data_IF_209216293860
#
_entry.id   IF_209216293860
#
_cell.length_a   1.000
_cell.length_b   1.000
_cell.length_c   1.000
_cell.angle_alpha   90.00
_cell.angle_beta   90.00
_cell.angle_gamma   90.00
#
_symmetry.space_group_name_H-M   'P 1'
#
loop_
_entity.id
_entity.type
_entity.pdbx_description
1 polymer ?
#
# COMPACT_ATOMS: atom_id res chain seq x y z
N UNK A 1 31.32 -35.22 -23.82
CA UNK A 1 30.93 -34.94 -23.00
C UNK A 1 29.96 -33.52 -23.37
N UNK A 2 28.70 -33.74 -23.41
CA UNK A 2 28.18 -32.73 -23.61
C UNK A 2 27.29 -32.43 -22.32
N UNK A 3 27.15 -31.37 -21.36
CA UNK A 3 26.80 -31.18 -20.20
C UNK A 3 24.89 -30.42 -21.09
N UNK A 4 24.79 -31.50 -20.26
CA UNK A 4 22.69 -30.89 -19.84
C UNK A 4 22.98 -29.40 -19.30
N UNK A 5 22.17 -28.20 -19.88
CA UNK A 5 21.14 -27.56 -19.57
C UNK A 5 20.25 -28.28 -18.83
N UNK A 6 19.75 -27.95 -17.13
CA UNK A 6 19.22 -28.39 -16.75
C UNK A 6 17.94 -26.64 -17.05
N UNK A 7 17.34 -26.45 -17.91
CA UNK A 7 15.87 -25.50 -17.96
C UNK A 7 15.28 -25.96 -16.74
N UNK A 8 15.00 -25.20 -15.54
CA UNK A 8 13.96 -25.56 -14.87
C UNK A 8 12.64 -24.84 -15.48
N UNK A 9 12.33 -24.97 -16.41
CA UNK A 9 10.65 -24.27 -16.38
C UNK A 9 9.87 -24.63 -15.59
N UNK A 10 9.58 -24.00 -14.60
CA UNK A 10 8.91 -23.68 -13.57
C UNK A 10 7.41 -23.98 -14.56
N UNK A 11 6.63 -24.66 -14.70
CA UNK A 11 5.38 -24.93 -15.11
C UNK A 11 4.69 -24.37 -15.03
N UNK A 12 4.26 -23.03 -15.56
CA UNK A 12 2.92 -22.36 -14.69
C UNK A 12 1.70 -22.16 -14.72
N UNK A 13 1.51 -22.67 -13.26
CA UNK A 13 0.10 -22.83 -12.96
C UNK A 13 -0.79 -21.98 -13.73
N UNK A 14 -1.73 -22.53 -14.36
CA UNK A 14 -2.39 -21.56 -15.31
C UNK A 14 -3.42 -21.33 -14.64
N UNK A 15 -3.47 -21.23 -13.37
CA UNK A 15 -4.81 -21.27 -12.66
C UNK A 15 -4.52 -21.32 -11.16
N UNK A 16 -4.93 -20.51 -10.32
CA UNK A 16 -4.55 -19.98 -9.18
C UNK A 16 -5.81 -20.10 -8.34
N UNK A 17 -6.22 -20.77 -7.50
CA UNK A 17 -7.18 -20.36 -6.36
C UNK A 17 -7.28 -19.02 -5.00
N UNK A 18 -7.85 -18.26 -5.39
CA UNK A 18 -7.90 -16.91 -4.83
C UNK A 18 -8.79 -17.08 -3.27
N UNK A 19 -7.62 -17.33 -2.15
CA UNK A 19 -8.20 -18.01 -0.57
C UNK A 19 -8.68 -16.57 -0.10
N UNK A 20 -7.66 -15.28 -0.54
CA UNK A 20 -8.10 -14.27 0.51
C UNK A 20 -7.30 -13.16 -0.43
N UNK A 21 -8.21 -12.01 -0.10
CA UNK A 21 -7.39 -10.63 -1.07
C UNK A 21 -7.21 -9.96 0.36
N UNK A 22 -5.66 -9.32 -0.01
CA UNK A 22 -4.80 -8.30 1.23
C UNK A 22 -4.74 -6.77 -0.27
N UNK A 23 -5.19 -5.78 0.28
CA UNK A 23 -5.06 -4.30 -0.38
C UNK A 23 -4.36 -3.64 0.53
N UNK A 24 -3.68 -3.17 -0.62
CA UNK A 24 -3.09 -1.49 -0.48
C UNK A 24 -4.76 -0.76 -0.11
N UNK A 25 -4.44 0.34 0.44
CA UNK A 25 -5.68 1.76 -0.12
C UNK A 25 -5.55 2.71 -0.38
N UNK A 26 -4.22 3.84 -0.35
CA UNK A 26 -4.27 4.93 -1.15
C UNK A 26 -3.69 4.31 -2.65
N UNK A 27 -4.46 5.14 -3.69
CA UNK A 27 -3.38 4.61 -5.08
C UNK A 27 -3.74 3.27 -5.31
N UNK A 28 -4.23 2.39 -4.85
CA UNK A 28 -4.93 1.15 -5.14
C UNK A 28 -6.60 0.83 -5.12
N UNK A 29 -7.12 1.22 -3.59
CA UNK A 29 -9.08 1.49 -4.04
C UNK A 29 -9.58 2.40 -3.44
N UNK A 30 -8.47 3.41 -3.41
CA UNK A 30 -8.94 5.10 -2.83
C UNK A 30 -7.75 5.81 -3.91
N UNK A 31 -8.27 6.87 -4.49
CA UNK A 31 -7.25 7.78 -5.54
C UNK A 31 -6.28 7.91 -4.36
N UNK A 32 -5.22 8.08 -5.64
CA UNK A 32 -3.52 8.65 -4.97
C UNK A 32 -3.94 10.52 -4.15
N UNK A 33 -3.92 11.16 -5.62
CA UNK A 33 -3.59 12.61 -5.46
C UNK A 33 -4.67 13.39 -5.00
N UNK A 34 -5.32 13.12 -3.68
CA UNK A 34 -6.42 13.85 -2.98
C UNK A 34 -6.07 13.78 -1.45
N UNK A 35 -7.04 14.74 -0.94
CA UNK A 35 -6.95 15.23 0.75
C UNK A 35 -7.10 13.85 1.45
N UNK A 36 -6.47 13.81 2.48
CA UNK A 36 -6.81 12.71 3.36
C UNK A 36 -8.92 12.88 3.49
N UNK A 37 -9.25 13.86 3.62
CA UNK A 37 -10.59 14.09 4.09
C UNK A 37 -11.32 13.31 2.61
N UNK A 38 -10.47 13.25 1.44
CA UNK A 38 -11.81 13.07 0.04
C UNK A 38 -10.79 11.72 0.08
N UNK A 39 -10.12 11.04 0.42
CA UNK A 39 -9.80 10.04 0.24
C UNK A 39 -10.32 9.05 0.60
N UNK A 40 -11.37 8.46 -0.31
CA UNK A 40 -12.55 7.55 -0.30
C UNK A 40 -12.60 6.36 -1.01
N UNK A 41 -12.90 5.04 -1.13
CA UNK A 41 -13.18 3.85 -1.65
C UNK A 41 -14.33 4.15 -2.71
N UNK A 42 -14.17 3.91 -4.10
CA UNK A 42 -15.49 4.63 -4.93
C UNK A 42 -16.44 3.49 -5.00
N UNK A 43 -17.74 4.30 -5.16
CA UNK A 43 -19.01 3.22 -5.09
C UNK A 43 -18.99 1.97 -5.83
N UNK A 44 -18.31 2.09 -6.93
CA UNK A 44 -18.08 0.51 -7.52
C UNK A 44 -17.09 -0.40 -6.79
N UNK A 45 -16.15 0.00 -6.42
CA UNK A 45 -14.72 -0.35 -5.62
C UNK A 45 -15.72 -1.17 -3.92
N UNK A 46 -16.54 -0.02 -3.95
CA UNK A 46 -16.87 -0.28 -2.75
C UNK A 46 -17.94 -1.64 -2.70
N UNK A 47 -18.86 -1.74 -3.33
CA UNK A 47 -19.90 -2.65 -4.26
C UNK A 47 -19.43 -3.76 -4.40
N UNK A 48 -18.16 -4.34 -5.10
CA UNK A 48 -17.88 -5.65 -5.24
C UNK A 48 -16.95 -5.78 -4.15
N UNK A 49 -16.28 -5.21 -3.77
CA UNK A 49 -15.48 -5.91 -2.08
C UNK A 49 -16.31 -6.12 -1.17
N UNK A 50 -17.73 -5.54 -1.06
CA UNK A 50 -18.16 -5.82 0.07
C UNK A 50 -18.80 -7.22 -0.60
N UNK A 51 -19.27 -7.55 -2.18
CA UNK A 51 -19.81 -8.95 -2.43
C UNK A 51 -18.44 -10.02 -2.05
N UNK A 52 -17.34 -9.54 -2.10
CA UNK A 52 -15.94 -10.08 -2.12
C UNK A 52 -15.89 -11.10 -0.61
N UNK A 53 -16.02 -9.91 -0.10
CA UNK A 53 -15.87 -9.71 1.61
C UNK A 53 -17.03 -11.20 2.21
N UNK A 54 -18.00 -11.31 1.73
CA UNK A 54 -19.34 -12.23 1.98
C UNK A 54 -18.44 -13.99 1.96
N UNK A 55 -17.80 -13.92 0.63
CA UNK A 55 -17.10 -15.38 0.40
C UNK A 55 -15.73 -15.67 1.06
N UNK A 56 -14.86 -14.23 0.79
CA UNK A 56 -13.47 -14.85 1.76
C UNK A 56 -13.01 -13.80 2.11
N UNK A 57 -12.02 -13.99 3.09
CA UNK A 57 -11.41 -13.07 3.88
C UNK A 57 -10.91 -11.76 2.87
N UNK A 58 -10.90 -10.46 3.64
CA UNK A 58 -10.11 -9.32 2.89
C UNK A 58 -9.80 -8.77 4.10
N UNK A 59 -8.54 -8.34 3.77
CA UNK A 59 -7.87 -7.37 4.87
C UNK A 59 -7.34 -6.54 3.76
N UNK A 60 -6.81 -5.34 4.77
CA UNK A 60 -6.64 -4.14 4.29
C UNK A 60 -5.03 -3.77 5.13
N UNK A 61 -4.06 -3.70 3.90
CA UNK A 61 -2.60 -3.25 4.53
C UNK A 61 -2.20 -1.83 4.17
N UNK A 62 -1.99 -0.69 5.01
CA UNK A 62 -1.63 0.86 4.46
C UNK A 62 -0.54 1.40 5.73
N UNK A 63 -0.06 2.70 5.11
CA UNK A 63 0.36 3.30 6.02
C UNK A 63 -0.21 4.46 6.74
N UNK A 64 -1.56 4.35 6.35
CA UNK A 64 -2.99 5.48 7.18
C UNK A 64 -2.84 4.12 8.61
N UNK A 65 -3.26 5.41 9.45
CA UNK A 65 -3.70 4.64 10.77
C UNK A 65 -4.98 3.56 10.50
N UNK A 66 -5.02 3.19 11.58
CA UNK A 66 -6.42 2.47 11.81
C UNK A 66 -7.95 2.97 12.15
N UNK A 67 -7.44 4.47 12.53
CA UNK A 67 -9.10 4.72 12.92
C UNK A 67 -9.62 5.49 11.63
N UNK A 68 -8.75 5.76 10.62
CA UNK A 68 -9.10 6.06 9.46
C UNK A 68 -9.50 5.22 8.41
N UNK A 69 -8.92 3.81 8.37
CA UNK A 69 -8.98 2.90 7.33
C UNK A 69 -10.12 2.39 7.56
N UNK A 70 -10.71 1.58 8.88
CA UNK A 70 -11.70 1.09 9.16
C UNK A 70 -12.93 1.43 9.39
N UNK A 71 -12.93 3.17 9.11
CA UNK A 71 -14.32 3.56 8.71
C UNK A 71 -14.58 3.34 7.43
N UNK A 72 -13.49 3.58 6.61
CA UNK A 72 -13.60 3.44 4.74
C UNK A 72 -13.96 2.31 4.37
N UNK A 73 -13.24 1.27 5.18
CA UNK A 73 -13.62 0.23 4.58
C UNK A 73 -13.66 -1.06 5.40
N UNK A 74 -15.51 -0.88 5.27
CA UNK A 74 -16.02 -1.38 5.96
C UNK A 74 -16.57 -3.48 5.62
N UNK A 75 -16.12 -3.33 4.79
CA UNK A 75 -16.21 -4.74 3.87
C UNK A 75 -14.44 -5.89 4.80
N UNK A 76 -13.91 -5.01 5.28
CA UNK A 76 -12.43 -5.90 5.39
C UNK A 76 -12.94 -6.26 6.74
N UNK A 77 -12.09 -7.83 7.13
CA UNK A 77 -12.26 -8.36 8.13
C UNK A 77 -10.90 -8.37 8.89
N UNK A 78 -9.78 -7.71 8.38
CA UNK A 78 -8.99 -7.48 9.20
C UNK A 78 -8.21 -6.20 8.45
N UNK A 79 -7.43 -5.56 9.06
CA UNK A 79 -6.49 -4.43 8.97
C UNK A 79 -5.17 -4.04 9.94
N UNK A 80 -4.31 -3.99 8.91
CA UNK A 80 -2.96 -3.25 9.71
C UNK A 80 -2.44 -1.89 8.74
N UNK A 81 -2.46 -1.24 10.03
CA UNK A 81 -2.11 0.16 9.90
C UNK A 81 -0.70 0.29 10.18
N UNK A 82 -0.66 1.81 9.46
CA UNK A 82 0.69 2.77 10.27
C UNK A 82 1.80 1.86 9.74
N UNK A 83 1.37 0.79 8.05
CA UNK A 83 2.68 0.09 7.68
C UNK A 83 3.01 -1.20 8.34
N UNK A 84 2.17 -2.12 9.19
CA UNK A 84 2.29 -2.91 10.22
C UNK A 84 2.28 -2.99 11.52
N UNK A 85 2.61 -1.88 12.21
CA UNK A 85 2.74 -1.38 13.41
C UNK A 85 1.47 -1.28 14.61
N UNK A 86 0.31 -1.30 14.05
CA UNK A 86 -0.58 -1.61 14.49
C UNK A 86 -1.86 -2.61 13.60
N UNK A 87 -2.57 -3.73 14.08
CA UNK A 87 -3.53 -4.61 13.91
C UNK A 87 -4.53 -4.58 14.26
N UNK A 88 -5.92 -5.00 13.52
CA UNK A 88 -7.11 -5.08 13.98
C UNK A 88 -7.49 -6.22 13.13
N UNK A 89 -8.39 -7.53 13.93
CA UNK A 89 -9.18 -8.04 13.73
C UNK A 89 -10.06 -8.89 14.41
N UNK A 90 -11.15 -8.69 13.70
CA UNK A 90 -12.56 -8.22 14.90
C UNK A 90 -12.40 -7.46 15.83
N UNK A 91 -12.48 -7.50 16.85
CA UNK A 91 -11.77 -6.95 18.53
C UNK A 91 -10.91 -6.91 18.57
N UNK A 92 -9.70 -7.98 18.02
CA UNK A 92 -8.60 -8.13 18.77
C UNK A 92 -7.77 -6.65 17.96
N UNK A 93 -7.06 -6.00 19.18
CA UNK A 93 -6.34 -5.11 18.51
C UNK A 93 -4.75 -5.72 18.61
N UNK A 94 -3.66 -5.59 18.25
CA UNK A 94 -2.02 -5.73 18.39
C UNK A 94 -1.59 -4.27 17.82
N UNK A 95 -0.45 -4.22 18.80
CA UNK A 95 0.76 -2.53 19.07
C UNK A 95 2.05 -3.33 18.55
N UNK A 96 2.81 -3.09 18.07
CA UNK A 96 4.16 -2.51 17.69
C UNK A 96 4.66 -1.59 19.16
N UNK A 97 5.51 -2.74 19.85
CA UNK A 97 6.56 -2.42 21.24
C UNK A 97 7.23 -0.55 20.84
N UNK A 98 7.52 -0.53 19.95
CA UNK A 98 8.18 0.77 19.28
C UNK A 98 7.28 2.11 19.20
N UNK A 99 6.15 1.96 19.21
CA UNK A 99 5.08 3.05 19.26
C UNK A 99 5.05 3.91 20.27
N UNK A 100 6.03 3.44 21.24
CA UNK A 100 5.78 3.89 22.96
C UNK A 100 6.93 4.21 23.10
N UNK A 101 8.37 3.30 22.85
CA UNK A 101 9.15 3.77 22.91
C UNK A 101 9.97 4.61 22.26
N UNK A 102 9.52 4.52 21.45
CA UNK A 102 10.49 6.55 19.94
C UNK A 102 9.44 7.38 20.22
N UNK A 103 8.28 7.62 20.87
CA UNK A 103 7.25 8.60 20.98
C UNK A 103 8.04 10.01 21.06
N UNK A 104 9.43 9.94 21.95
CA UNK A 104 10.01 11.39 22.04
C UNK A 104 10.66 12.35 21.05
N UNK A 105 11.44 11.23 20.08
CA UNK A 105 11.93 11.23 18.74
C UNK A 105 10.90 11.92 18.13
N UNK A 106 9.72 11.15 17.79
CA UNK A 106 8.69 11.41 16.99
C UNK A 106 8.26 12.71 17.27
N UNK A 107 7.70 12.82 18.55
CA UNK A 107 7.22 14.27 18.93
C UNK A 107 8.53 15.38 18.69
N UNK A 108 9.62 15.06 18.50
CA UNK A 108 10.82 16.34 18.06
C UNK A 108 10.73 16.43 16.98
N UNK A 109 11.02 15.28 15.80
CA UNK A 109 10.52 15.57 14.53
C UNK A 109 9.36 16.11 14.40
N UNK A 110 8.15 15.86 14.75
CA UNK A 110 7.22 16.63 14.68
C UNK A 110 6.96 18.19 14.68
N UNK A 111 7.72 18.28 15.65
CA UNK A 111 7.48 19.88 16.17
C UNK A 111 8.48 20.76 15.73
N UNK A 112 9.91 20.16 14.75
CA UNK A 112 10.33 20.84 13.74
C UNK A 112 9.78 21.13 12.70
N UNK A 113 9.18 19.79 11.77
CA UNK A 113 8.24 20.06 10.65
C UNK A 113 7.32 20.84 10.57
N UNK A 114 6.35 20.78 12.11
CA UNK A 114 5.69 22.05 11.95
C UNK A 114 5.88 23.20 12.34
N UNK A 115 7.13 23.24 12.50
CA UNK A 115 7.52 25.11 12.71
C UNK A 115 8.06 25.82 11.16
N UNK A 116 8.61 24.65 10.36
CA UNK A 116 8.99 24.81 9.23
C UNK A 116 8.04 25.16 8.25
N UNK A 117 6.66 24.32 8.47
CA UNK A 117 5.83 24.09 7.49
C UNK A 117 4.90 25.43 6.85
N UNK A 118 5.02 26.37 7.56
CA UNK A 118 4.36 27.37 7.02
C UNK A 118 2.76 26.73 6.52
N UNK A 119 2.58 27.73 5.19
CA UNK A 119 1.57 27.64 4.34
C UNK A 119 1.09 26.63 3.34
N UNK A 120 2.35 26.25 2.86
CA UNK A 120 2.64 25.25 2.25
C UNK A 120 2.58 23.75 2.46
N UNK A 121 2.98 23.61 3.39
CA UNK A 121 3.64 21.87 3.61
C UNK A 121 2.30 21.42 4.92
N UNK A 122 1.56 20.56 4.46
CA UNK A 122 0.55 20.43 4.94
C UNK A 122 1.05 19.04 6.17
N UNK A 123 0.75 18.85 7.39
CA UNK A 123 1.55 18.26 8.29
C UNK A 123 0.02 17.47 8.46
N UNK A 124 0.58 16.18 8.37
CA UNK A 124 -0.55 14.79 8.63
C UNK A 124 -0.10 14.09 9.87
N UNK A 125 -0.81 14.34 10.98
CA UNK A 125 -0.66 13.50 12.30
C UNK A 125 -0.96 12.11 11.97
N UNK A 126 -0.82 11.19 12.21
CA UNK A 126 -1.22 9.37 12.43
C UNK A 126 -1.36 9.04 13.75
N UNK A 127 -2.44 9.05 13.98
CA UNK A 127 -2.44 8.79 15.65
C UNK A 127 -2.75 7.27 15.68
N UNK A 128 -2.13 6.68 16.78
CA UNK A 128 -3.09 4.97 17.53
C UNK A 128 -4.34 4.66 17.80
N UNK A 129 -4.35 3.75 17.76
CA UNK A 129 -5.63 3.28 19.00
C UNK A 129 -6.15 4.17 19.98
N UNK A 130 -5.29 4.42 20.64
CA UNK A 130 -5.04 5.52 22.07
C UNK A 130 -5.10 7.01 21.66
N UNK A 131 -5.53 7.51 20.32
CA UNK A 131 -5.19 8.75 20.11
C UNK A 131 -3.76 9.19 19.58
N UNK A 132 -2.64 8.66 20.87
CA UNK A 132 -1.34 9.11 20.69
C UNK A 132 -0.72 9.30 19.13
N UNK A 133 -0.39 10.49 18.80
CA UNK A 133 0.44 11.09 17.45
C UNK A 133 1.68 9.71 17.76
N UNK A 134 1.95 9.02 16.62
CA UNK A 134 2.66 7.77 16.37
C UNK A 134 3.41 7.59 15.12
N UNK A 135 3.04 8.66 14.15
CA UNK A 135 3.66 8.81 12.73
C UNK A 135 3.01 10.39 12.20
N UNK A 136 3.93 10.88 11.29
CA UNK A 136 3.48 11.82 10.48
C UNK A 136 3.33 12.07 9.03
N UNK A 137 2.94 12.67 7.96
CA UNK A 137 3.15 12.68 6.75
C UNK A 137 3.55 14.43 6.64
N UNK A 138 4.60 14.42 5.74
CA UNK A 138 4.82 16.28 5.31
C UNK A 138 4.46 16.23 3.63
N UNK A 139 3.29 16.74 3.44
CA UNK A 139 2.27 17.04 1.91
C UNK A 139 2.77 18.25 1.15
N UNK A 140 3.09 18.15 0.45
CA UNK A 140 3.32 19.63 -0.47
C UNK A 140 2.45 19.72 -1.92
N UNK A 141 1.53 18.55 -2.35
CA UNK A 141 1.37 18.62 -3.49
C UNK A 141 -0.39 19.67 -4.14
N UNK A 142 -0.43 20.40 -3.03
CA UNK A 142 -1.32 21.30 -2.66
C UNK A 142 -0.48 23.06 -2.55
N UNK A 143 0.79 23.03 -2.65
CA UNK A 143 1.92 24.33 -2.63
C UNK A 143 1.48 25.24 -3.58
N UNK A 144 1.52 26.20 -3.00
CA UNK A 144 1.78 27.41 -4.16
C UNK A 144 2.76 27.55 -4.68
N UNK A 145 3.73 27.42 -4.34
CA UNK A 145 5.53 27.35 -4.96
C UNK A 145 5.82 25.47 -4.50
N UNK A 146 6.07 25.18 -5.16
CA UNK A 146 6.30 23.57 -4.73
C UNK A 146 7.61 23.84 -5.08
N UNK A 147 8.98 24.43 -5.24
CA UNK A 147 10.19 24.20 -5.36
C UNK A 147 10.39 24.69 -3.80
N UNK A 148 9.79 25.93 -3.19
CA UNK A 148 9.70 25.94 -2.19
C UNK A 148 9.61 25.40 -0.77
N UNK A 149 8.20 24.93 -1.32
CA UNK A 149 7.85 23.80 -0.40
C UNK A 149 8.78 22.57 -0.42
N UNK A 150 9.09 22.22 -1.28
CA UNK A 150 10.30 20.96 -1.54
C UNK A 150 11.58 21.24 -1.02
N UNK A 151 12.27 22.70 -0.91
CA UNK A 151 13.32 22.97 0.39
C UNK A 151 12.96 23.09 1.41
N UNK A 152 12.00 22.90 2.13
CA UNK A 152 11.25 23.07 3.55
C UNK A 152 11.01 21.71 3.87
N UNK A 153 10.48 20.69 3.04
CA UNK A 153 10.40 19.35 3.18
C UNK A 153 12.10 18.69 3.18
N UNK A 154 12.67 18.55 2.56
CA UNK A 154 14.42 18.44 2.48
C UNK A 154 14.60 18.59 3.63
N UNK A 155 14.88 19.68 3.91
CA UNK A 155 15.57 20.01 5.57
C UNK A 155 14.90 19.32 6.20
N UNK A 156 13.25 18.98 6.52
CA UNK A 156 12.42 18.23 7.47
C UNK A 156 13.28 16.86 7.23
N UNK A 157 13.18 16.55 5.92
CA UNK A 157 13.98 14.72 5.95
C UNK A 157 15.09 14.94 6.62
N UNK A 158 16.42 15.64 6.22
CA UNK A 158 17.50 15.46 6.57
C UNK A 158 17.54 16.25 8.21
N UNK A 159 16.70 16.87 8.95
CA UNK A 159 16.66 16.56 10.35
C UNK A 159 15.78 15.57 10.99
N UNK A 160 15.21 15.02 10.57
CA UNK A 160 14.43 13.60 10.77
C UNK A 160 15.68 12.78 10.55
N UNK A 161 16.51 12.46 9.88
CA UNK A 161 17.86 11.80 9.61
C UNK A 161 18.68 11.75 10.97
N UNK A 162 18.63 12.71 11.41
CA UNK A 162 19.94 13.36 12.27
C UNK A 162 18.78 12.50 14.04
N UNK A 163 17.52 11.70 13.34
CA UNK A 163 16.82 11.09 14.44
C UNK A 163 16.68 9.83 14.54
N UNK A 164 16.89 8.91 15.52
CA UNK A 164 16.00 7.38 15.45
C UNK A 164 15.10 6.95 15.10
N UNK A 165 14.21 7.82 14.24
CA UNK A 165 12.88 7.73 12.82
C UNK A 165 13.52 7.31 11.80
N UNK A 166 12.35 7.11 11.14
CA UNK A 166 12.43 6.40 9.72
C UNK A 166 11.73 7.20 8.81
N UNK A 167 12.09 7.75 7.58
CA UNK A 167 11.55 8.46 6.58
C UNK A 167 11.29 7.70 5.71
N UNK A 168 9.77 7.79 4.79
CA UNK A 168 9.76 7.17 3.96
C UNK A 168 9.15 8.10 2.88
N UNK A 169 10.29 8.03 1.61
CA UNK A 169 10.19 8.69 0.86
C UNK A 169 9.17 7.77 -0.29
N UNK A 170 8.19 8.51 -1.04
CA UNK A 170 7.35 7.48 -2.20
C UNK A 170 8.15 8.25 -3.75
N UNK A 171 8.52 7.78 -4.20
CA UNK A 171 9.07 7.76 -5.94
C UNK A 171 7.99 8.61 -6.45
N UNK A 172 8.87 10.03 -7.17
CA UNK A 172 7.68 10.98 -7.62
C UNK A 172 6.83 11.59 -6.93
N UNK A 173 6.52 11.25 -6.14
CA UNK A 173 5.33 12.18 -5.29
C UNK A 173 6.07 13.45 -4.17
N UNK A 174 5.13 14.38 -4.07
CA UNK A 174 5.39 15.49 -3.37
C UNK A 174 5.00 15.07 -1.63
N UNK A 175 5.31 14.00 -0.99
CA UNK A 175 5.30 14.01 -0.28
C UNK A 175 5.89 12.73 0.87
N UNK A 176 6.09 12.47 1.82
CA UNK A 176 6.52 11.51 2.81
C UNK A 176 6.01 11.57 4.47
N UNK A 177 6.18 9.81 4.69
CA UNK A 177 5.84 9.57 5.94
C UNK A 177 7.19 9.77 6.94
N UNK A 178 7.22 9.92 8.15
CA UNK A 178 7.88 9.99 9.16
C UNK A 178 7.47 8.66 10.53
N UNK A 179 8.54 7.44 10.48
CA UNK A 179 7.41 6.51 11.81
C UNK A 179 8.75 6.15 12.69
N UNK A 180 8.24 6.09 13.62
CA UNK A 180 9.12 5.79 15.22
C UNK A 180 10.01 4.63 15.23
N UNK A 181 9.59 3.79 14.25
CA UNK A 181 10.58 2.49 13.72
C UNK A 181 10.52 1.64 12.44
N UNK A 182 10.69 0.98 11.78
CA UNK A 182 11.13 0.22 10.42
C UNK A 182 9.36 0.01 10.66
N UNK A 183 8.89 0.49 8.99
CA UNK A 183 7.37 -0.67 8.59
C UNK A 183 7.84 -1.42 7.37
N UNK A 184 6.88 -2.47 7.54
CA UNK A 184 7.20 -3.96 6.38
C UNK A 184 5.89 -4.43 6.15
N UNK A 185 5.06 -3.94 5.28
CA UNK A 185 3.68 -4.53 4.70
C UNK A 185 3.75 -6.06 4.38
N UNK A 186 4.87 -6.80 3.92
CA UNK A 186 5.41 -8.16 3.67
C UNK A 186 5.36 -8.61 5.04
N UNK A 187 5.94 -8.58 6.40
CA UNK A 187 5.65 -8.56 7.67
C UNK A 187 4.24 -9.01 8.60
N UNK A 188 3.36 -7.40 7.83
CA UNK A 188 2.46 -7.21 8.48
C UNK A 188 0.73 -8.09 7.20
N UNK A 189 1.69 -8.65 5.80
CA UNK A 189 0.52 -9.75 4.94
C UNK A 189 0.75 -11.09 6.12
N UNK A 190 2.24 -11.74 6.55
CA UNK A 190 2.59 -12.80 6.81
C UNK A 190 1.87 -12.50 8.55
N UNK A 191 1.70 -11.80 8.72
CA UNK A 191 1.01 -11.81 10.69
C UNK A 191 -0.13 -12.01 10.36
N UNK A 192 -1.11 -11.54 9.65
CA UNK A 192 -2.74 -11.84 9.20
C UNK A 192 -2.84 -12.91 8.47
N UNK A 193 -2.03 -13.47 7.41
CA UNK A 193 -1.90 -14.71 6.97
C UNK A 193 -2.12 -15.82 8.37
N UNK A 194 -1.04 -15.21 9.10
CA UNK A 194 -1.27 -16.61 10.45
C UNK A 194 -2.69 -16.41 11.03
N UNK A 195 -2.83 -14.99 11.41
CA UNK A 195 -3.60 -14.87 12.17
C UNK A 195 -5.25 -14.87 11.73
N UNK A 196 -5.08 -15.72 10.43
CA UNK A 196 -6.37 -15.49 9.80
C UNK A 196 -6.42 -17.39 9.29
N UNK A 197 -5.60 -17.75 10.05
CA UNK A 197 -5.18 -18.95 9.45
C UNK A 197 -5.20 -19.47 8.14
N UNK A 198 -5.09 -18.61 7.32
CA UNK A 198 -4.64 -19.14 5.91
C UNK A 198 -3.60 -19.24 5.35
N UNK A 199 -3.32 -20.41 4.48
CA UNK A 199 -1.53 -20.95 4.03
C UNK A 199 -1.68 -20.65 2.99
N UNK A 200 -2.70 -20.85 1.90
CA UNK A 200 -1.78 -20.47 0.32
C UNK A 200 -2.95 -19.44 -0.38
N UNK A 201 -3.00 -19.01 -1.61
CA UNK A 201 -3.93 -18.31 -2.53
C UNK A 201 -4.26 -16.91 -1.93
N UNK A 202 -3.35 -15.97 -1.05
CA UNK A 202 -3.14 -14.94 -1.48
C UNK A 202 -3.47 -14.01 -2.46
N UNK A 203 -3.83 -12.87 -2.74
CA UNK A 203 -3.91 -12.14 -3.52
C UNK A 203 -3.43 -10.75 -2.76
N UNK A 204 -2.25 -10.23 -3.07
CA UNK A 204 -2.20 -9.12 -2.87
C UNK A 204 -1.83 -7.73 -3.88
N UNK A 205 -3.06 -6.97 -4.03
CA UNK A 205 -2.79 -5.65 -4.70
C UNK A 205 -2.27 -4.35 -3.95
N UNK A 206 -1.48 -3.52 -4.63
CA UNK A 206 -0.73 -2.30 -4.39
C UNK A 206 -0.24 -1.65 -5.59
N UNK A 207 0.22 0.01 -4.87
CA UNK A 207 0.41 0.75 -5.91
C UNK A 207 1.81 1.04 -6.45
N UNK A 208 2.85 0.79 -5.08
CA UNK A 208 3.68 1.83 -4.44
C UNK A 208 5.20 0.65 -4.21
N UNK A 209 6.27 1.38 -3.99
CA UNK A 209 7.60 0.38 -3.77
C UNK A 209 7.34 0.28 -2.12
N UNK A 210 6.19 0.57 -0.93
CA UNK A 210 6.69 0.22 -0.08
C UNK A 210 5.70 -1.16 0.01
N UNK A 211 4.90 -1.22 -1.22
CA UNK A 211 4.25 -2.45 -1.31
C UNK A 211 5.04 -3.93 -1.36
N UNK A 212 6.66 -3.62 -2.26
CA UNK A 212 7.32 -4.22 -2.47
C UNK A 212 7.32 -5.70 -1.64
N UNK A 213 7.66 -5.23 -0.30
CA UNK A 213 7.75 -6.20 0.47
C UNK A 213 6.58 -7.21 0.57
N UNK A 214 5.21 -6.99 0.59
CA UNK A 214 3.97 -7.67 0.61
C UNK A 214 3.97 -8.69 -0.86
N UNK A 215 4.45 -7.75 -2.33
CA UNK A 215 4.42 -8.46 -3.55
C UNK A 215 5.25 -9.53 -3.13
N UNK A 216 6.49 -9.15 -2.76
CA UNK A 216 7.12 -10.69 -2.38
C UNK A 216 7.05 -12.09 -1.69
N UNK A 217 5.64 -11.66 -1.03
CA UNK A 217 5.26 -12.62 0.24
C UNK A 217 3.99 -13.16 -0.16
N UNK A 218 3.21 -12.29 -1.01
CA UNK A 218 2.01 -12.96 -1.64
C UNK A 218 1.94 -14.42 -2.90
N UNK A 219 1.09 -15.05 -2.94
CA UNK A 219 0.90 -15.72 -3.49
C UNK A 219 0.26 -15.26 -5.18
N UNK A 220 -0.32 -14.35 -5.06
CA UNK A 220 -0.40 -13.73 -6.09
C UNK A 220 -0.18 -12.27 -6.23
N UNK A 221 0.82 -11.17 -6.68
CA UNK A 221 1.08 -9.86 -6.13
C UNK A 221 0.21 -9.32 -7.52
N UNK A 222 -0.45 -8.10 -7.47
CA UNK A 222 -1.14 -7.65 -8.55
C UNK A 222 -0.75 -5.76 -8.85
N UNK A 223 0.10 -5.23 -9.15
CA UNK A 223 0.42 -3.66 -8.80
C UNK A 223 -0.31 -3.29 -9.41
N UNK A 224 -1.07 -2.05 -9.13
CA UNK A 224 -2.03 -1.00 -9.45
C UNK A 224 -1.49 -0.23 -10.31
N UNK A 225 -1.22 0.43 -11.66
CA UNK A 225 -0.76 2.09 -12.40
C UNK A 225 -1.72 2.95 -12.34
N UNK A 226 -1.10 3.73 -12.51
CA UNK A 226 -1.02 5.18 -12.34
C UNK A 226 -0.34 5.75 -13.28
N UNK A 227 -0.76 6.58 -13.72
CA UNK A 227 0.38 8.02 -14.77
C UNK A 227 2.15 7.90 -14.43
N UNK A 228 1.76 8.11 -12.78
CA UNK A 228 3.39 7.92 -12.44
C UNK A 228 3.96 6.66 -11.24
N UNK A 229 3.27 5.84 -12.53
CA UNK A 229 3.88 4.45 -11.46
C UNK A 229 4.95 4.07 -11.05
N UNK A 230 5.79 3.31 -10.45
CA UNK A 230 7.51 3.46 -9.81
C UNK A 230 7.66 2.15 -10.87
N UNK A 231 8.72 2.30 -11.45
CA UNK A 231 9.45 0.88 -12.42
C UNK A 231 9.71 -0.23 -11.43
N UNK A 232 9.76 0.35 -9.86
CA UNK A 232 10.64 -0.90 -9.48
C UNK A 232 9.76 -1.87 -8.60
N UNK A 233 8.15 -1.55 -9.01
CA UNK A 233 7.47 -3.02 -8.84
C UNK A 233 7.78 -4.13 -8.42
N UNK A 234 7.89 -5.12 -7.30
CA UNK A 234 8.00 -6.06 -7.70
C UNK A 234 6.79 -7.24 -7.83
N UNK A 235 5.94 -6.90 -8.70
CA UNK A 235 4.38 -7.37 -8.71
C UNK A 235 4.73 -8.75 -10.40
N UNK A 236 4.02 -9.87 -10.44
CA UNK A 236 3.79 -10.13 -11.86
C UNK A 236 2.79 -9.68 -12.62
N UNK A 237 1.66 -9.35 -12.26
CA UNK A 237 0.53 -8.57 -12.84
C UNK A 237 0.06 -7.26 -12.31
N UNK A 238 -0.60 -6.10 -13.49
CA UNK A 238 -0.75 -5.60 -13.15
C UNK A 238 -2.41 -5.23 -13.49
N UNK A 239 -3.07 -3.59 -13.47
CA UNK A 239 -4.37 -3.41 -12.93
C UNK A 239 -4.06 -2.02 -13.06
N UNK A 240 -5.00 -1.26 -14.37
CA UNK A 240 -5.12 0.23 -14.21
C UNK A 240 -5.96 0.83 -13.11
N UNK A 241 -5.63 1.43 -12.53
CA UNK A 241 -6.57 2.30 -11.43
C UNK A 241 -8.12 2.01 -11.80
N UNK A 242 -8.14 2.85 -12.76
CA UNK A 242 -9.66 2.86 -12.86
C UNK A 242 -10.18 1.35 -13.27
N UNK A 243 -9.85 0.66 -14.25
CA UNK A 243 -9.91 -1.16 -14.17
C UNK A 243 -10.27 -1.95 -12.59
N UNK A 244 -9.75 -1.36 -11.64
CA UNK A 244 -9.53 -2.10 -10.75
C UNK A 244 -11.15 -2.98 -9.85
N UNK A 245 -12.43 -2.23 -10.00
CA UNK A 245 -13.64 -3.08 -9.97
C UNK A 245 -13.64 -4.07 -11.07
N UNK A 246 -13.50 -3.22 -11.99
CA UNK A 246 -13.80 -4.66 -13.23
C UNK A 246 -12.94 -5.90 -13.06
N UNK A 247 -11.49 -5.75 -12.78
CA UNK A 247 -10.51 -6.86 -12.40
C UNK A 247 -11.66 -7.49 -11.47
N UNK A 248 -11.94 -6.93 -10.51
CA UNK A 248 -12.27 -7.51 -9.25
C UNK A 248 -14.07 -8.20 -9.05
N UNK A 249 -14.67 -7.76 -10.11
CA UNK A 249 -15.77 -8.17 -10.34
C UNK A 249 -15.49 -9.57 -11.53
N UNK A 250 -14.17 -9.34 -12.32
CA UNK A 250 -14.09 -10.44 -12.95
C UNK A 250 -13.96 -11.48 -12.35
N UNK A 251 -12.79 -11.55 -11.30
CA UNK A 251 -12.09 -12.25 -10.43
C UNK A 251 -13.61 -12.92 -9.31
N UNK A 252 -14.89 -12.64 -8.98
CA UNK A 252 -15.75 -12.83 -8.22
C UNK A 252 -16.64 -13.93 -9.24
N UNK A 253 -16.57 -12.96 -10.41
CA UNK A 253 -17.42 -14.12 -11.63
C UNK A 253 -16.82 -15.22 -11.85
N UNK A 254 -15.63 -15.79 -11.79
CA UNK A 254 -14.84 -16.79 -11.70
C UNK A 254 -14.06 -17.52 -10.61
N UNK A 255 -15.37 -17.16 -9.65
CA UNK A 255 -15.15 -18.24 -8.69
C UNK A 255 -14.01 -17.70 -7.81
N UNK A 256 -13.28 -17.06 -7.48
CA UNK A 256 -11.86 -16.43 -6.75
C UNK A 256 -10.54 -17.43 -8.07
N UNK A 257 -11.18 -17.93 -9.17
CA UNK A 257 -9.80 -18.96 -9.92
C UNK A 257 -9.09 -17.50 -10.38
N UNK A 258 -8.22 -17.28 -10.25
CA UNK A 258 -7.36 -15.93 -10.93
C UNK A 258 -6.54 -16.91 -11.90
N UNK A 259 -6.85 -16.32 -13.09
CA UNK A 259 -6.01 -16.74 -14.57
C UNK A 259 -5.69 -15.40 -15.42
N UNK A 260 -4.36 -15.47 -16.17
CA UNK A 260 -4.49 -14.70 -17.07
C UNK A 260 -5.40 -14.00 -17.96
N UNK A 261 -6.68 -14.68 -18.57
CA UNK A 261 -7.92 -14.75 -18.68
C UNK A 261 -8.95 -13.41 -18.38
N UNK A 262 -8.63 -13.25 -17.30
CA UNK A 262 -9.39 -12.27 -15.94
C UNK A 262 -9.41 -10.88 -17.10
N UNK A 263 -11.03 -10.05 -17.36
CA UNK A 263 -10.38 -8.99 -17.33
C UNK A 263 -9.52 -7.63 -17.03
N UNK A 264 -8.84 -7.23 -17.58
CA UNK A 264 -8.14 -5.70 -17.49
C UNK A 264 -6.86 -6.42 -16.82
N UNK A 265 -6.45 -7.83 -16.88
CA UNK A 265 -5.36 -8.04 -16.39
C UNK A 265 -4.31 -7.94 -17.40
N UNK A 266 -2.56 -7.07 -16.96
CA UNK A 266 -1.71 -6.81 -17.73
C UNK A 266 -0.60 -7.77 -17.31
N UNK A 267 0.02 -8.46 -18.46
CA UNK A 267 1.35 -9.52 -17.84
C UNK A 267 2.42 -8.22 -17.95
N UNK A 268 3.62 -8.22 -17.01
CA UNK A 268 4.79 -7.84 -16.81
C UNK A 268 5.46 -7.96 -18.07
N UNK A 269 5.91 -8.97 -18.63
CA UNK A 269 6.19 -9.46 -19.83
C UNK A 269 5.89 -8.59 -21.20
N UNK A 270 5.04 -8.54 -21.68
CA UNK A 270 4.17 -7.74 -23.17
C UNK A 270 3.84 -6.58 -23.12
N UNK A 271 3.32 -5.98 -22.03
CA UNK A 271 2.40 -4.53 -22.49
C UNK A 271 3.55 -3.69 -21.25
N UNK A 272 3.90 -4.11 -20.56
CA UNK A 272 4.88 -2.70 -19.55
C UNK A 272 5.54 -2.08 -20.32
N UNK A 273 6.09 -3.23 -21.62
CA UNK A 273 7.19 -2.56 -22.63
C UNK A 273 6.23 -1.34 -23.63
N UNK A 274 5.13 -1.57 -23.86
CA UNK A 274 4.34 -1.35 -24.75
C UNK A 274 3.85 0.03 -24.25
N UNK A 275 2.79 0.53 -23.16
CA UNK A 275 2.86 1.81 -22.04
C UNK A 275 4.00 2.55 -21.89
N UNK A 276 5.29 1.90 -21.78
CA UNK A 276 6.67 2.89 -21.79
C UNK A 276 7.03 3.21 -23.33
N UNK A 277 6.70 2.86 -24.19
CA UNK A 277 6.99 3.40 -26.07
C UNK A 277 5.79 4.19 -25.97
N UNK A 278 4.29 4.36 -25.66
CA UNK A 278 3.58 5.57 -25.99
C UNK A 278 3.81 6.86 -25.01
N UNK A 279 4.76 6.44 -24.02
CA UNK A 279 4.89 7.99 -23.53
C UNK A 279 5.94 8.48 -23.56
N UNK A 280 6.65 7.92 -24.76
CA UNK A 280 7.79 8.49 -24.90
C UNK A 280 7.56 9.25 -26.51
N UNK A 281 6.43 8.97 -27.09
CA UNK A 281 6.35 9.84 -28.75
C UNK A 281 5.43 10.37 -28.04
#
# INVERSE_FOLDING_TARGET
>A
MKKGQNNNHRSRQTEVQVQALFLDYDGTISPLNVLRSESMVSPENMAVLHQISQQIPVAVITTKDLSFVTKRTPFAHAWSGLGGLEMKIGDVMTRASCLTKMTLYLLTALKYAKNLSGNDLIIEEKRDSKGNTVAFSVDWRQAKNSCEAEERALKIISYCETLPVVTIKYEGQPFFDVFPCPVNKGKALLKLKQKLGLRNGILYMGDSSVDNAAFEVADIAVGVIHEETPDNLVCDYFVNFEDVAAFLKGLLKNSFRFSLELPMILNRTREFQYIRRRKFT
#
